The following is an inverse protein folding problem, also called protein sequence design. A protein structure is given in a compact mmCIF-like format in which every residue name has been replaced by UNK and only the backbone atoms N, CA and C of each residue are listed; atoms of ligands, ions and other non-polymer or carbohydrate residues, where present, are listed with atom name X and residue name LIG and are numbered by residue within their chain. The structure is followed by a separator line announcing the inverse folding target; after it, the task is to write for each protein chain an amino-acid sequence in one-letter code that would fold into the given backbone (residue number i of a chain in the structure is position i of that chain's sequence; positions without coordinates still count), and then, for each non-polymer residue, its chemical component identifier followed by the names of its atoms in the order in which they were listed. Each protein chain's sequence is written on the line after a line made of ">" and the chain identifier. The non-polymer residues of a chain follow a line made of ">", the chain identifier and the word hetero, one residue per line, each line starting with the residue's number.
data_IF_026689667729
#
_entry.id   IF_026689667729
#
_cell.length_a   1.000
_cell.length_b   1.000
_cell.length_c   1.000
_cell.angle_alpha   90.00
_cell.angle_beta   90.00
_cell.angle_gamma   90.00
#
_symmetry.space_group_name_H-M   'P 1'
#
loop_
_entity.id
_entity.type
_entity.pdbx_description
1 polymer ?
#
# COMPACT_ATOMS: atom_id res chain seq x y z
N UNK A 1 -20.21 15.92 -1.41
CA UNK A 1 -19.97 15.15 -1.53
C UNK A 1 -21.16 14.41 -0.69
N UNK A 2 -20.16 14.20 1.01
CA UNK A 2 -21.52 13.25 1.90
C UNK A 2 -23.04 13.91 1.53
N UNK A 3 -23.59 15.14 1.39
CA UNK A 3 -24.67 15.45 1.30
C UNK A 3 -25.53 14.45 -0.53
N UNK A 4 -24.83 14.63 -1.17
CA UNK A 4 -24.79 14.36 -2.33
C UNK A 4 -24.96 12.64 -2.37
N UNK A 5 -24.16 11.84 -1.37
CA UNK A 5 -24.45 10.66 -1.31
C UNK A 5 -25.54 10.39 -0.67
N UNK A 6 -25.52 10.80 0.42
CA UNK A 6 -27.02 10.84 1.27
C UNK A 6 -28.39 11.04 0.36
N UNK A 7 -27.94 12.63 -1.05
CA UNK A 7 -29.52 12.61 -1.66
C UNK A 7 -29.94 11.21 -2.85
N UNK A 8 -28.43 10.36 -3.10
CA UNK A 8 -28.68 9.69 -3.94
C UNK A 8 -29.20 8.42 -3.49
N UNK A 9 -28.53 8.03 -2.26
CA UNK A 9 -28.86 6.66 -1.62
C UNK A 9 -29.84 6.82 -0.50
N UNK A 10 -30.41 7.90 -0.25
CA UNK A 10 -31.63 7.82 1.03
C UNK A 10 -32.48 6.90 1.46
N UNK A 11 -32.37 5.83 0.47
CA UNK A 11 -33.26 4.38 0.62
C UNK A 11 -32.55 3.59 1.06
N UNK A 12 -31.24 3.45 0.78
CA UNK A 12 -30.01 2.20 0.85
C UNK A 12 -28.60 2.68 2.49
N UNK A 13 -29.01 3.81 2.45
CA UNK A 13 -27.75 4.31 3.53
C UNK A 13 -28.12 5.35 4.45
N UNK A 14 -29.34 5.46 4.73
CA UNK A 14 -30.48 6.76 5.61
C UNK A 14 -29.69 6.88 6.51
N UNK A 15 -28.62 5.80 7.47
CA UNK A 15 -27.98 6.03 8.92
C UNK A 15 -26.10 5.33 8.66
N UNK A 16 -25.94 4.67 7.54
CA UNK A 16 -24.93 3.74 7.78
C UNK A 16 -24.00 5.28 7.62
N UNK A 17 -23.62 5.75 6.28
CA UNK A 17 -22.72 7.16 6.39
C UNK A 17 -22.71 7.86 6.95
N UNK A 18 -23.37 8.62 7.92
CA UNK A 18 -23.26 9.47 8.91
C UNK A 18 -22.52 8.61 10.23
N UNK A 19 -23.52 7.53 10.20
CA UNK A 19 -22.76 6.96 11.78
C UNK A 19 -21.17 6.39 11.10
N UNK A 20 -20.49 5.97 10.14
CA UNK A 20 -19.47 5.74 9.91
C UNK A 20 -18.50 6.89 9.63
N UNK A 21 -19.01 7.91 9.40
CA UNK A 21 -18.13 9.22 9.60
C UNK A 21 -17.88 9.96 11.09
N UNK A 22 -19.27 9.58 11.51
CA UNK A 22 -19.54 10.07 13.21
C UNK A 22 -18.34 9.50 13.75
N UNK A 23 -18.38 7.98 13.89
CA UNK A 23 -17.04 7.65 13.97
C UNK A 23 -15.67 7.49 14.23
N UNK A 24 -15.88 7.95 12.67
CA UNK A 24 -14.16 7.98 12.28
C UNK A 24 -13.95 9.63 12.86
N UNK A 25 -14.70 10.39 12.88
CA UNK A 25 -14.55 11.83 13.18
C UNK A 25 -13.95 12.07 14.96
N UNK A 26 -14.80 10.88 15.47
CA UNK A 26 -14.75 11.05 16.71
C UNK A 26 -13.51 9.64 17.46
N UNK A 27 -13.10 8.75 16.51
CA UNK A 27 -11.74 8.32 16.73
C UNK A 27 -10.31 9.11 16.31
N UNK A 28 -10.77 9.92 15.24
CA UNK A 28 -9.36 10.95 14.82
C UNK A 28 -9.81 12.22 16.18
N UNK A 29 -10.55 12.61 16.74
CA UNK A 29 -10.78 13.51 17.83
C UNK A 29 -9.93 12.70 18.57
N UNK A 30 -10.52 11.53 19.77
CA UNK A 30 -10.04 11.01 20.24
C UNK A 30 -8.27 10.04 20.21
N UNK A 31 -7.86 10.28 18.92
CA UNK A 31 -6.50 9.67 19.41
C UNK A 31 -6.10 11.11 19.09
N UNK A 32 -5.87 11.75 18.44
CA UNK A 32 -5.15 13.95 18.48
C UNK A 32 -5.67 14.33 19.70
N UNK A 33 -6.06 13.98 20.60
CA UNK A 33 -6.91 14.16 22.39
C UNK A 33 -5.65 14.09 22.83
N UNK A 34 -5.53 12.13 22.73
CA UNK A 34 -4.78 11.88 23.28
C UNK A 34 -3.31 12.14 23.35
N UNK A 35 -3.35 12.37 21.70
CA UNK A 35 -1.85 12.93 21.34
C UNK A 35 -0.81 13.95 21.82
N UNK A 36 -2.41 14.83 22.60
CA UNK A 36 -2.16 16.29 22.48
C UNK A 36 -1.75 17.35 21.41
N UNK A 37 -2.12 16.52 19.88
CA UNK A 37 -2.06 17.15 18.74
C UNK A 37 -0.65 17.47 18.53
N UNK A 38 0.44 16.60 19.05
CA UNK A 38 1.87 16.59 18.66
C UNK A 38 2.10 15.32 18.32
N UNK A 39 2.65 16.01 16.81
CA UNK A 39 3.13 15.34 15.97
C UNK A 39 2.33 14.37 15.10
N UNK A 40 0.98 14.69 14.85
CA UNK A 40 0.19 13.95 14.64
C UNK A 40 -0.06 13.98 13.20
N UNK A 41 0.49 14.52 11.87
CA UNK A 41 0.69 15.02 10.45
C UNK A 41 0.63 13.86 9.73
N UNK A 42 1.20 12.53 10.11
CA UNK A 42 1.23 11.45 8.99
C UNK A 42 -0.50 10.95 8.83
N UNK A 43 -0.85 11.03 10.85
CA UNK A 43 -2.58 10.24 10.85
C UNK A 43 -3.67 11.07 10.05
N UNK A 44 -3.47 12.43 10.22
CA UNK A 44 -4.53 13.40 10.00
C UNK A 44 -4.62 12.89 8.09
N UNK A 45 -3.45 12.74 7.47
CA UNK A 45 -3.09 12.37 6.07
C UNK A 45 -4.07 11.48 5.82
N UNK A 46 -3.65 9.95 6.78
CA UNK A 46 -4.61 8.79 6.37
C UNK A 46 -5.77 8.78 7.13
N UNK A 47 -6.19 9.89 8.06
CA UNK A 47 -7.65 9.83 8.10
C UNK A 47 -8.27 10.29 6.76
N UNK A 48 -7.44 11.48 5.96
CA UNK A 48 -8.18 12.12 4.81
C UNK A 48 -8.67 11.31 3.41
N UNK A 49 -7.16 10.36 3.58
CA UNK A 49 -7.43 8.83 3.07
C UNK A 49 -8.44 8.26 3.28
N UNK A 50 -8.82 8.04 4.36
CA UNK A 50 -9.31 6.94 4.64
C UNK A 50 -10.72 7.21 4.25
N UNK A 51 -11.45 8.51 4.87
CA UNK A 51 -12.84 9.42 4.46
C UNK A 51 -12.76 9.29 2.67
N UNK A 52 -11.89 9.41 2.24
CA UNK A 52 -12.26 9.53 0.41
C UNK A 52 -12.57 7.89 0.21
N UNK A 53 -11.70 7.10 1.06
CA UNK A 53 -12.10 5.78 0.66
C UNK A 53 -13.42 5.12 1.06
N UNK A 54 -14.15 5.94 1.96
CA UNK A 54 -15.43 5.43 2.71
C UNK A 54 -16.79 6.27 1.83
N UNK A 55 -16.34 7.23 1.16
CA UNK A 55 -17.21 7.85 0.36
C UNK A 55 -17.05 6.73 -0.86
N UNK A 56 -15.85 6.27 -1.46
CA UNK A 56 -15.75 5.55 -2.41
C UNK A 56 -16.47 4.00 -2.49
N UNK A 57 -16.49 3.85 -1.00
CA UNK A 57 -16.97 2.07 -0.66
C UNK A 57 -18.56 2.61 -0.48
N UNK A 58 -19.29 3.69 0.02
CA UNK A 58 -20.90 4.32 0.16
C UNK A 58 -21.06 4.42 -1.40
N UNK A 59 -20.53 4.98 -2.24
CA UNK A 59 -20.69 4.94 -3.72
C UNK A 59 -20.90 3.98 -4.81
N UNK A 60 -19.54 2.93 -5.08
CA UNK A 60 -19.50 1.94 -5.42
C UNK A 60 -20.19 0.91 -5.05
N UNK A 61 -20.05 0.65 -3.81
CA UNK A 61 -20.66 -0.85 -3.38
C UNK A 61 -21.42 -0.42 -2.15
N UNK A 62 -22.58 0.55 -1.61
CA UNK A 62 -23.43 0.71 -0.43
C UNK A 62 -22.92 -0.36 0.51
N UNK A 63 -23.39 -1.59 0.17
CA UNK A 63 -23.66 -2.81 0.84
C UNK A 63 -22.02 -3.13 1.75
N UNK A 64 -21.28 -2.87 1.17
CA UNK A 64 -19.51 -3.05 1.79
C UNK A 64 -19.46 -1.90 2.69
N UNK A 65 -19.74 -0.81 3.18
CA UNK A 65 -19.43 0.46 3.85
C UNK A 65 -19.16 0.01 5.08
N UNK A 66 -20.08 -1.29 6.17
CA UNK A 66 -19.96 -1.63 7.03
C UNK A 66 -18.52 -2.25 7.37
N UNK A 67 -18.11 -3.54 6.41
CA UNK A 67 -16.97 -3.83 6.14
C UNK A 67 -16.12 -2.96 6.15
N UNK A 68 -15.68 -1.95 5.15
CA UNK A 68 -15.00 -1.23 5.03
C UNK A 68 -14.59 -0.25 5.94
N UNK A 69 -15.45 0.02 6.48
CA UNK A 69 -15.46 0.82 8.33
C UNK A 69 -14.99 -0.21 9.30
N UNK A 70 -14.99 -1.44 9.27
CA UNK A 70 -14.70 -2.12 10.59
C UNK A 70 -13.01 -2.57 9.86
N UNK A 71 -12.99 -2.39 8.82
CA UNK A 71 -11.38 -2.88 8.25
C UNK A 71 -10.66 -1.61 8.94
N UNK A 72 -10.98 -0.33 8.74
CA UNK A 72 -10.36 1.04 9.62
C UNK A 72 -10.32 0.62 11.04
N UNK A 73 -11.15 0.30 11.60
CA UNK A 73 -11.27 -0.25 13.02
C UNK A 73 -10.00 -0.81 13.27
N UNK A 74 -9.82 -2.49 12.73
CA UNK A 74 -8.87 -3.51 12.53
C UNK A 74 -7.80 -2.53 12.66
N UNK A 75 -7.49 -2.04 11.16
CA UNK A 75 -6.59 -1.05 10.66
C UNK A 75 -5.82 -0.19 11.74
N UNK A 76 -6.52 0.41 12.87
CA UNK A 76 -6.23 1.00 13.24
C UNK A 76 -5.56 0.84 15.16
N UNK A 77 -6.38 -0.75 15.41
CA UNK A 77 -5.92 -1.86 16.13
C UNK A 77 -4.54 -1.87 16.11
N UNK A 78 -4.45 -2.59 14.48
CA UNK A 78 -3.18 -3.31 13.90
C UNK A 78 -1.75 -1.84 14.15
N UNK A 79 -2.09 -1.08 13.32
CA UNK A 79 -1.11 0.42 13.85
C UNK A 79 -1.20 0.60 15.27
N UNK A 80 -1.78 0.63 16.17
CA UNK A 80 -1.60 0.63 17.56
C UNK A 80 -0.48 -0.08 18.13
N UNK A 81 -1.02 -1.42 17.77
CA UNK A 81 -0.06 -2.93 18.40
C UNK A 81 1.01 -2.74 17.68
N UNK A 82 1.65 -2.53 16.43
CA UNK A 82 2.45 -2.33 15.90
C UNK A 82 3.12 -1.43 16.25
N UNK A 83 2.67 0.40 16.28
CA UNK A 83 3.22 1.09 17.32
C UNK A 83 3.91 0.88 18.53
N UNK A 84 3.23 0.25 19.48
CA UNK A 84 3.97 -0.19 20.53
C UNK A 84 4.96 -1.63 20.41
N UNK A 85 4.79 -2.58 19.55
CA UNK A 85 5.84 -3.14 19.55
C UNK A 85 7.47 -2.81 19.11
N UNK A 86 7.04 -1.41 18.27
CA UNK A 86 8.18 -0.93 17.75
C UNK A 86 8.57 0.05 18.76
N UNK A 87 8.24 0.29 19.66
CA UNK A 87 9.07 0.63 21.04
C UNK A 87 10.02 -0.17 21.35
N UNK A 88 10.11 -1.00 21.00
CA UNK A 88 11.11 -1.93 21.81
C UNK A 88 12.23 -2.47 20.60
N UNK A 89 13.01 -2.17 20.46
CA UNK A 89 14.12 -2.68 19.30
C UNK A 89 14.56 -3.85 19.47
N UNK A 90 14.56 -4.06 21.23
CA UNK A 90 14.91 -5.71 21.37
C UNK A 90 14.27 -6.83 21.04
N UNK A 91 12.73 -6.30 21.12
CA UNK A 91 11.74 -7.11 21.03
C UNK A 91 11.57 -7.45 19.61
N UNK A 92 11.94 -6.66 18.83
CA UNK A 92 11.66 -6.22 17.32
C UNK A 92 13.15 -6.84 16.68
N UNK A 93 14.09 -7.16 17.34
CA UNK A 93 14.96 -7.71 16.63
C UNK A 93 14.69 -9.72 17.07
N UNK A 94 14.39 -9.67 18.02
CA UNK A 94 14.04 -11.13 18.35
C UNK A 94 12.70 -11.99 17.78
N UNK A 95 11.95 -11.17 17.12
CA UNK A 95 10.30 -11.13 16.44
C UNK A 95 10.55 -11.41 15.13
N UNK A 96 12.00 -11.03 14.66
CA UNK A 96 12.32 -10.92 12.97
C UNK A 96 12.16 -12.15 12.10
N UNK A 97 12.55 -13.22 12.81
CA UNK A 97 12.79 -14.52 12.42
C UNK A 97 11.39 -15.28 12.46
N UNK A 98 10.75 -15.30 13.36
CA UNK A 98 9.31 -15.50 13.76
C UNK A 98 8.28 -15.20 12.71
N UNK A 99 8.21 -13.87 12.90
CA UNK A 99 7.32 -12.92 11.98
C UNK A 99 7.69 -13.48 10.16
N UNK A 100 9.13 -13.34 9.58
CA UNK A 100 9.79 -13.84 8.17
C UNK A 100 8.96 -14.97 8.04
N UNK A 101 9.64 -16.37 9.09
CA UNK A 101 8.93 -17.60 8.67
C UNK A 101 7.36 -17.71 8.80
N UNK A 102 6.60 -16.94 9.27
CA UNK A 102 4.89 -16.59 9.49
C UNK A 102 4.55 -16.04 8.25
N UNK A 103 5.22 -15.33 7.65
CA UNK A 103 4.75 -14.70 6.65
C UNK A 103 5.52 -15.54 4.87
N UNK A 104 6.45 -16.27 5.05
CA UNK A 104 6.70 -17.33 3.70
C UNK A 104 5.66 -18.32 4.24
N UNK A 105 5.42 -18.61 5.27
CA UNK A 105 4.19 -19.83 5.61
C UNK A 105 3.10 -19.35 5.16
N UNK A 106 2.67 -18.20 4.79
CA UNK A 106 1.41 -17.72 5.36
C UNK A 106 1.31 -17.66 3.03
N UNK A 107 2.30 -17.18 2.69
CA UNK A 107 1.76 -17.46 1.07
C UNK A 107 2.26 -18.33 0.64
N UNK A 108 2.55 -19.60 1.11
CA UNK A 108 3.28 -20.86 0.65
C UNK A 108 1.42 -21.84 0.91
N UNK A 109 0.87 -20.98 2.02
CA UNK A 109 0.02 -21.88 2.47
C UNK A 109 -1.05 -20.99 1.46
N UNK A 110 -0.93 -19.81 1.55
CA UNK A 110 -2.35 -19.20 -0.01
C UNK A 110 -1.86 -20.18 -1.41
N UNK A 111 -0.67 -19.88 -1.19
CA UNK A 111 -0.38 -20.92 -3.53
C UNK A 111 -1.14 -22.37 -2.88
N UNK A 112 -1.22 -22.74 -2.08
CA UNK A 112 -2.44 -24.06 -2.00
C UNK A 112 -3.75 -24.24 -1.99
N UNK A 113 -4.27 -23.30 -1.09
CA UNK A 113 -5.24 -23.03 -0.58
C UNK A 113 -6.22 -21.83 -1.14
N UNK A 114 -5.74 -20.57 -1.67
CA UNK A 114 -5.71 -19.54 -2.35
C UNK A 114 -7.03 -19.63 -3.55
N UNK A 115 -7.98 -18.66 -3.82
CA UNK A 115 -8.70 -18.69 -4.49
C UNK A 115 -8.67 -17.72 -5.79
N UNK A 116 -8.87 -18.38 -6.93
CA UNK A 116 -8.56 -17.46 -8.17
C UNK A 116 -9.52 -16.13 -8.02
N UNK A 117 -9.23 -14.94 -8.24
CA UNK A 117 -9.90 -13.89 -8.69
C UNK A 117 -9.27 -12.95 -9.25
N UNK A 118 -9.93 -12.27 -10.29
CA UNK A 118 -9.12 -11.47 -11.35
C UNK A 118 -7.96 -12.21 -11.90
N UNK A 119 -7.57 -13.28 -12.11
CA UNK A 119 -6.62 -14.19 -12.62
C UNK A 119 -5.69 -14.50 -11.81
N UNK A 120 -5.47 -13.71 -10.56
CA UNK A 120 -4.28 -14.17 -9.89
C UNK A 120 -5.33 -14.98 -8.60
N UNK A 121 -4.20 -16.17 -7.96
CA UNK A 121 -4.96 -17.23 -7.21
C UNK A 121 -3.98 -16.22 -5.71
N UNK A 122 -4.79 -15.22 -4.83
CA UNK A 122 -4.22 -14.84 -4.25
C UNK A 122 -5.31 -14.35 -2.99
N UNK A 123 -6.40 -15.06 -3.07
CA UNK A 123 -7.66 -14.87 -1.85
C UNK A 123 -8.05 -16.01 -1.15
N UNK A 124 -7.98 -16.22 -0.14
CA UNK A 124 -8.27 -16.67 0.56
C UNK A 124 -9.84 -16.21 1.45
N UNK A 125 -10.78 -17.70 0.80
CA UNK A 125 -12.06 -17.10 1.54
C UNK A 125 -12.75 -17.77 2.62
N UNK A 126 -12.89 -17.24 4.09
CA UNK A 126 -13.54 -17.95 5.33
C UNK A 126 -14.97 -17.43 5.47
N UNK A 127 -15.68 -17.39 4.55
CA UNK A 127 -17.30 -17.93 4.59
C UNK A 127 -17.68 -16.37 4.47
N UNK A 128 -17.26 -15.43 5.82
CA UNK A 128 -17.60 -14.25 5.90
C UNK A 128 -17.08 -12.93 5.40
N UNK A 129 -15.63 -13.46 5.50
CA UNK A 129 -14.53 -12.09 4.80
C UNK A 129 -13.93 -12.76 4.28
N UNK A 130 -13.51 -12.03 2.83
CA UNK A 130 -12.49 -13.06 2.01
C UNK A 130 -11.15 -11.87 2.05
N UNK A 131 -10.07 -13.03 2.88
CA UNK A 131 -8.97 -12.19 2.95
C UNK A 131 -7.73 -12.00 1.73
N UNK A 132 -6.65 -11.68 1.36
CA UNK A 132 -5.63 -11.29 0.91
C UNK A 132 -4.35 -11.46 1.83
N UNK A 133 -3.78 -12.83 1.71
CA UNK A 133 -2.72 -12.71 2.46
C UNK A 133 -1.54 -11.90 2.59
N UNK A 134 -1.17 -11.83 0.98
CA UNK A 134 0.18 -10.95 0.61
C UNK A 134 -0.22 -9.54 1.22
N UNK A 135 -1.07 -8.80 1.46
CA UNK A 135 -0.94 -7.44 2.00
C UNK A 135 -0.34 -7.72 3.29
N UNK A 136 -0.81 -8.41 4.46
CA UNK A 136 -0.41 -8.72 5.67
C UNK A 136 1.36 -8.79 5.63
N UNK A 137 1.70 -10.00 4.57
CA UNK A 137 3.12 -9.79 4.30
C UNK A 137 3.53 -8.96 4.27
N UNK A 138 3.46 -7.79 3.15
CA UNK A 138 3.83 -6.71 2.86
C UNK A 138 4.01 -6.00 4.25
N UNK A 139 3.85 -6.39 5.60
CA UNK A 139 3.98 -5.28 6.58
C UNK A 139 5.22 -6.24 7.25
N UNK A 140 5.15 -7.62 7.12
CA UNK A 140 6.09 -8.70 7.79
C UNK A 140 7.74 -8.92 6.93
N UNK A 141 7.24 -8.30 5.79
CA UNK A 141 8.47 -8.18 5.06
C UNK A 141 9.19 -6.72 5.63
N UNK A 142 8.67 -5.64 5.52
CA UNK A 142 9.50 -4.77 5.98
C UNK A 142 9.87 -4.80 7.48
N UNK A 143 9.34 -5.33 8.27
CA UNK A 143 9.53 -6.01 9.49
C UNK A 143 10.48 -6.53 10.01
N UNK A 144 10.87 -7.93 9.39
CA UNK A 144 11.92 -9.04 9.00
C UNK A 144 12.98 -7.59 8.36
N UNK A 145 12.65 -7.93 6.63
CA UNK A 145 13.46 -7.31 5.96
C UNK A 145 14.42 -6.17 6.42
N UNK A 146 14.24 -5.46 7.20
CA UNK A 146 14.61 -4.24 7.63
C UNK A 146 15.73 -4.85 9.09
N UNK A 147 15.15 -5.80 9.62
CA UNK A 147 15.50 -6.10 11.03
C UNK A 147 16.63 -7.06 10.47
N UNK A 148 16.80 -7.66 9.21
CA UNK A 148 17.67 -9.01 8.93
C UNK A 148 18.93 -8.16 8.36
N UNK A 149 18.50 -6.73 8.15
CA UNK A 149 20.14 -6.06 7.45
C UNK A 149 20.85 -4.87 8.72
N UNK A 150 19.91 -5.10 9.99
CA UNK A 150 20.54 -3.94 10.97
C UNK A 150 21.64 -3.96 11.27
N UNK A 151 22.56 -5.22 11.45
CA UNK A 151 23.43 -5.95 11.83
C UNK A 151 24.03 -5.69 10.43
N UNK A 152 25.54 -5.00 10.85
CA UNK A 152 26.66 -4.87 9.70
C UNK A 152 26.33 -5.38 8.69
N UNK A 153 26.27 -4.97 7.60
CA UNK A 153 26.65 -6.25 6.08
C UNK A 153 28.01 -7.15 5.86
N UNK A 154 27.08 -8.17 6.39
CA UNK A 154 27.77 -9.46 6.80
C UNK A 154 27.27 -10.15 5.02
N UNK A 155 28.32 -10.90 4.92
CA UNK A 155 28.08 -11.60 3.47
C UNK A 155 26.56 -12.58 3.95
N UNK A 156 26.43 -13.20 4.88
CA UNK A 156 25.56 -14.21 5.77
C UNK A 156 24.27 -13.31 5.61
N UNK A 157 24.03 -12.04 6.25
CA UNK A 157 22.51 -11.38 6.09
C UNK A 157 22.53 -11.08 4.96
N UNK A 158 23.08 -10.41 3.85
CA UNK A 158 22.94 -9.95 2.93
C UNK A 158 21.97 -11.46 2.26
N UNK A 159 22.56 -12.51 2.22
CA UNK A 159 22.36 -13.59 1.06
C UNK A 159 21.16 -13.89 2.00
N UNK A 160 20.31 -13.95 3.30
CA UNK A 160 19.45 -14.41 3.58
C UNK A 160 18.64 -13.52 3.53
N UNK A 161 18.47 -12.02 3.45
CA UNK A 161 17.51 -11.25 3.09
C UNK A 161 17.09 -11.27 1.43
N UNK A 162 18.15 -11.54 0.39
CA UNK A 162 17.98 -12.11 -0.79
C UNK A 162 17.08 -13.21 -0.94
N UNK A 163 17.47 -14.21 -0.23
CA UNK A 163 16.68 -15.41 0.05
C UNK A 163 15.27 -15.60 0.75
N UNK A 164 15.27 -14.49 1.80
CA UNK A 164 13.73 -14.09 2.30
C UNK A 164 12.70 -13.47 1.28
N UNK A 165 13.93 -12.66 0.47
CA UNK A 165 13.07 -11.57 -0.49
C UNK A 165 12.56 -12.84 -1.32
N UNK A 166 13.21 -13.68 -1.91
CA UNK A 166 12.86 -14.21 -3.23
C UNK A 166 11.68 -15.42 -2.46
N UNK A 167 11.64 -15.68 -1.03
CA UNK A 167 10.85 -16.71 -0.71
C UNK A 167 9.36 -15.93 -0.43
N UNK A 168 9.46 -14.61 -0.52
CA UNK A 168 8.21 -14.06 -0.81
C UNK A 168 7.59 -13.44 -2.23
N UNK A 169 8.77 -13.30 -2.50
CA UNK A 169 8.04 -12.83 -4.33
C UNK A 169 7.84 -14.08 -4.88
N UNK A 170 8.78 -15.05 -4.92
CA UNK A 170 8.51 -16.46 -5.97
C UNK A 170 7.24 -16.81 -5.76
N UNK A 171 6.31 -17.14 -4.76
CA UNK A 171 5.25 -17.43 -4.17
C UNK A 171 4.17 -16.53 -4.99
N UNK A 172 4.13 -15.24 -5.06
CA UNK A 172 3.24 -14.28 -5.82
C UNK A 172 3.59 -14.38 -7.48
N UNK A 173 4.87 -14.71 -8.16
CA UNK A 173 4.61 -15.04 -9.41
C UNK A 173 4.10 -16.12 -9.28
N UNK A 174 4.04 -17.33 -9.05
CA UNK A 174 3.41 -18.32 -9.16
C UNK A 174 1.64 -18.51 -8.74
N UNK A 175 1.03 -17.35 -8.53
CA UNK A 175 0.01 -17.00 -8.02
C UNK A 175 -0.64 -16.21 -8.99
N UNK A 176 0.57 -15.65 -10.19
CA UNK A 176 0.31 -14.92 -10.69
C UNK A 176 -0.37 -13.17 -10.81
N UNK A 177 0.27 -13.35 -9.07
CA UNK A 177 0.49 -11.34 -8.48
C UNK A 177 1.10 -10.64 -8.86
N UNK A 178 1.85 -10.36 -10.46
CA UNK A 178 2.78 -9.55 -10.91
C UNK A 178 2.69 -8.12 -10.33
N UNK A 179 1.33 -7.37 -9.80
CA UNK A 179 1.53 -6.05 -9.52
C UNK A 179 1.96 -5.81 -8.08
N UNK A 180 1.55 -6.93 -6.96
CA UNK A 180 1.89 -7.12 -5.59
C UNK A 180 3.28 -7.65 -5.65
N UNK A 181 3.75 -8.32 -6.60
CA UNK A 181 5.11 -9.00 -6.66
C UNK A 181 6.25 -7.86 -7.08
N UNK A 182 5.88 -7.05 -7.75
CA UNK A 182 6.56 -5.76 -8.37
C UNK A 182 6.69 -4.74 -6.81
N UNK A 183 5.74 -4.73 -6.19
CA UNK A 183 5.73 -4.03 -4.65
C UNK A 183 6.77 -4.54 -3.40
N UNK A 184 6.62 -5.49 -3.80
CA UNK A 184 7.73 -6.28 -2.59
C UNK A 184 9.11 -5.91 -3.50
N UNK A 185 9.55 -6.19 -5.00
CA UNK A 185 10.43 -6.40 -5.00
C UNK A 185 10.96 -4.76 -4.97
N UNK A 186 10.20 -3.65 -5.24
CA UNK A 186 10.16 -2.16 -4.59
C UNK A 186 10.58 -2.07 -3.40
N UNK A 187 10.11 -2.77 -2.38
CA UNK A 187 10.79 -3.06 -1.03
C UNK A 187 11.92 -3.33 -1.22
N UNK A 188 12.59 -4.42 -1.15
CA UNK A 188 13.53 -4.96 -1.78
C UNK A 188 14.98 -4.32 -2.34
N UNK A 189 14.56 -3.54 -2.70
CA UNK A 189 14.87 -2.52 -3.61
C UNK A 189 15.70 -1.71 -2.66
N UNK A 190 14.78 -0.66 -1.75
CA UNK A 190 14.52 0.35 -1.09
C UNK A 190 15.24 0.06 0.15
N UNK A 191 15.45 -1.49 0.75
CA UNK A 191 15.84 -1.66 1.97
C UNK A 191 17.12 -1.98 1.79
N UNK A 192 17.64 -2.67 0.68
CA UNK A 192 18.65 -2.91 -0.01
C UNK A 192 19.40 -1.57 -0.52
N UNK A 193 19.23 -1.02 -0.90
CA UNK A 193 20.05 0.41 -1.02
C UNK A 193 20.02 1.47 0.22
N UNK A 194 19.05 1.39 0.73
CA UNK A 194 19.12 2.52 2.21
C UNK A 194 20.24 1.54 3.02
N UNK A 195 20.28 0.41 2.75
CA UNK A 195 21.18 -0.29 3.56
C UNK A 195 22.76 -0.09 3.03
N UNK A 196 23.22 -0.79 1.82
CA UNK A 196 24.30 -0.28 0.64
C UNK A 196 24.96 0.40 0.58
N UNK A 197 23.88 1.54 0.61
CA UNK A 197 24.62 3.26 -0.02
C UNK A 197 24.76 2.60 -1.24
N UNK A 198 25.12 1.80 -2.31
CA UNK A 198 25.59 1.54 -3.60
C UNK A 198 24.47 1.31 -4.45
N UNK A 199 24.40 2.25 -5.48
CA UNK A 199 23.70 2.34 -6.59
C UNK A 199 23.85 0.97 -7.59
N UNK A 200 25.25 0.41 -8.09
CA UNK A 200 25.30 -0.81 -8.55
C UNK A 200 24.37 -1.81 -7.93
N UNK A 201 24.05 -2.12 -6.69
CA UNK A 201 23.15 -2.91 -5.96
C UNK A 201 21.57 -2.58 -6.62
N UNK A 202 21.35 -1.60 -6.70
CA UNK A 202 19.86 -1.25 -7.87
C UNK A 202 19.79 -1.82 -9.30
N UNK A 203 20.99 -1.18 -9.64
CA UNK A 203 21.66 -1.73 -11.22
C UNK A 203 21.24 -3.27 -11.36
N UNK A 204 22.33 -3.84 -10.55
CA UNK A 204 22.16 -5.03 -10.81
C UNK A 204 20.62 -6.23 -10.52
N UNK A 205 20.27 -5.76 -9.44
CA UNK A 205 18.75 -6.80 -9.16
C UNK A 205 17.42 -6.05 -9.67
N UNK A 206 17.75 -4.69 -10.67
CA UNK A 206 16.77 -4.21 -11.58
C UNK A 206 17.08 -4.98 -12.76
N UNK A 207 18.59 -4.87 -13.24
CA UNK A 207 19.24 -5.76 -14.59
C UNK A 207 18.10 -7.27 -14.76
N UNK A 208 18.41 -7.58 -13.19
CA UNK A 208 17.89 -9.16 -13.10
C UNK A 208 16.52 -9.46 -12.97
N UNK A 209 15.69 -7.70 -12.74
CA UNK A 209 14.02 -7.70 -12.64
C UNK A 209 13.98 -7.59 -14.06
N UNK A 210 14.31 -7.02 -14.74
CA UNK A 210 14.19 -6.85 -16.54
C UNK A 210 14.36 -8.27 -16.98
N UNK A 211 15.63 -8.86 -17.01
CA UNK A 211 15.60 -10.16 -17.90
C UNK A 211 14.72 -11.03 -17.20
N UNK A 212 14.31 -11.35 -15.77
CA UNK A 212 13.47 -12.28 -15.28
C UNK A 212 11.70 -11.62 -15.77
N UNK A 213 11.40 -10.55 -16.14
CA UNK A 213 10.41 -10.13 -16.80
C UNK A 213 10.13 -10.75 -18.26
N UNK A 214 11.21 -10.59 -18.94
CA UNK A 214 11.84 -10.57 -20.18
C UNK A 214 11.06 -12.17 -20.43
N UNK A 215 11.63 -13.02 -19.57
CA UNK A 215 11.71 -14.74 -20.05
C UNK A 215 9.39 -14.19 -19.36
N UNK A 216 9.15 -13.94 -18.39
CA UNK A 216 8.21 -14.62 -18.16
C UNK A 216 6.87 -14.03 -19.17
N UNK A 217 7.39 -13.10 -20.26
CA UNK A 217 6.27 -12.04 -21.00
C UNK A 217 6.57 -13.49 -22.04
N UNK A 218 7.67 -13.82 -22.38
CA UNK A 218 7.81 -14.99 -23.65
C UNK A 218 7.16 -16.02 -23.09
N UNK A 219 7.61 -16.49 -21.69
CA UNK A 219 6.01 -18.13 -21.67
C UNK A 219 5.30 -17.92 -20.85
N UNK A 220 4.72 -16.49 -20.49
CA UNK A 220 3.28 -16.46 -20.07
C UNK A 220 2.39 -15.99 -20.66
N UNK A 221 1.36 -16.35 -21.41
CA UNK A 221 -0.02 -15.56 -22.84
C UNK A 221 -0.19 -14.91 -22.02
N UNK A 222 -0.56 -14.79 -20.99
CA UNK A 222 -1.59 -13.92 -19.91
C UNK A 222 -1.13 -12.67 -19.86
N UNK A 223 0.60 -12.71 -19.29
CA UNK A 223 1.40 -11.13 -19.20
C UNK A 223 1.49 -10.74 -20.91
N UNK A 224 1.90 -11.25 -21.60
CA UNK A 224 1.82 -10.99 -23.12
C UNK A 224 0.63 -10.33 -23.58
N UNK A 225 -0.40 -10.74 -23.30
CA UNK A 225 -1.79 -10.13 -23.88
C UNK A 225 -1.54 -8.70 -22.81
N UNK A 226 -1.52 -8.55 -21.62
CA UNK A 226 -1.68 -7.31 -20.79
C UNK A 226 -0.90 -6.14 -21.39
N UNK A 227 0.46 -6.74 -21.94
CA UNK A 227 1.57 -5.62 -22.76
C UNK A 227 0.91 -5.30 -23.94
N UNK A 228 0.38 -6.45 -24.45
CA UNK A 228 0.15 -6.07 -26.07
C UNK A 228 -1.00 -4.85 -25.98
N UNK A 229 -1.87 -4.98 -24.76
CA UNK A 229 -2.86 -4.14 -24.94
C UNK A 229 -2.79 -2.53 -24.37
N UNK A 230 -1.20 -2.95 -23.80
CA UNK A 230 -0.46 -1.48 -22.81
C UNK A 230 -0.41 -0.68 -24.53
N UNK A 231 -0.71 0.69 -23.91
CA UNK A 231 -0.86 1.90 -24.97
C UNK A 231 -1.82 2.41 -25.96
N UNK A 232 -2.62 0.74 -25.90
CA UNK A 232 -3.33 0.33 -27.38
C UNK A 232 -4.64 -0.11 -26.27
N UNK A 233 -4.84 0.66 -25.16
CA UNK A 233 -6.31 0.62 -24.73
C UNK A 233 -7.46 0.69 -25.64
N UNK A 234 -7.09 2.19 -26.64
CA UNK A 234 -8.15 1.88 -27.20
C UNK A 234 -8.41 1.16 -28.74
N UNK A 235 -7.95 0.16 -28.87
CA UNK A 235 -8.05 -0.38 -29.90
C UNK A 235 -8.70 -1.47 -29.93
N UNK A 236 -8.65 -1.90 -28.31
CA UNK A 236 -8.87 -3.30 -27.29
C UNK A 236 -9.97 -2.60 -26.77
N UNK A 237 -11.00 -1.55 -26.53
CA UNK A 237 -11.57 -0.46 -25.58
C UNK A 237 -13.09 -1.74 -25.23
N UNK A 238 -12.94 -2.86 -25.93
CA UNK A 238 -14.33 -3.88 -26.26
C UNK A 238 -13.87 -4.95 -25.76
N UNK A 239 -12.40 -5.14 -24.89
CA UNK A 239 -11.65 -6.22 -24.39
C UNK A 239 -10.62 -6.05 -23.28
N UNK A 240 -9.63 -6.46 -24.15
CA UNK A 240 -8.58 -6.12 -22.94
C UNK A 240 -8.47 -5.09 -22.00
N UNK A 241 -8.56 -3.74 -22.77
CA UNK A 241 -8.61 -2.34 -22.83
C UNK A 241 -9.50 -1.78 -22.07
N UNK A 242 -11.20 -2.17 -22.15
CA UNK A 242 -12.37 -2.12 -21.62
C UNK A 242 -12.22 -1.29 -20.31
N UNK A 243 -11.58 -1.37 -19.12
CA UNK A 243 -11.49 -0.94 -18.11
C UNK A 243 -10.58 0.41 -18.25
N UNK A 244 -9.22 0.61 -18.91
CA UNK A 244 -8.49 1.73 -18.87
C UNK A 244 -9.16 2.68 -19.92
N UNK A 245 -9.81 2.41 -20.74
CA UNK A 245 -10.51 3.14 -21.62
C UNK A 245 -11.88 4.26 -20.91
N UNK A 246 -12.59 3.01 -19.88
CA UNK A 246 -13.45 3.22 -19.25
C UNK A 246 -12.96 4.40 -18.23
N UNK A 247 -11.98 4.33 -17.56
CA UNK A 247 -11.65 4.79 -16.53
C UNK A 247 -11.30 6.51 -17.06
N UNK A 248 -10.27 6.38 -18.17
CA UNK A 248 -9.91 7.85 -18.77
C UNK A 248 -11.04 8.62 -19.60
N UNK A 249 -12.51 7.61 -19.99
CA UNK A 249 -13.45 8.25 -20.02
C UNK A 249 -13.87 9.49 -18.74
N UNK A 250 -14.09 8.72 -17.31
CA UNK A 250 -14.66 8.64 -16.28
C UNK A 250 -13.55 10.17 -15.53
N UNK A 251 -12.33 9.63 -16.11
CA UNK A 251 -11.35 11.09 -15.04
C UNK A 251 -11.82 12.43 -16.34
N UNK A 252 -12.15 11.79 -17.33
CA UNK A 252 -12.27 12.92 -18.96
C UNK A 252 -13.88 13.77 -18.43
N UNK A 253 -14.84 12.93 -17.52
CA UNK A 253 -16.26 13.33 -17.52
C UNK A 253 -16.22 14.18 -15.71
N UNK A 254 -15.67 14.16 -15.06
CA UNK A 254 -15.33 14.52 -14.22
C UNK A 254 -14.51 15.73 -13.93
N UNK A 255 -13.79 16.28 -14.41
CA UNK A 255 -13.38 17.12 -14.69
C UNK A 255 -12.82 17.34 -13.35
N UNK A 256 -12.37 18.93 -13.03
CA UNK A 256 -11.67 19.05 -11.96
C UNK A 256 -12.41 19.02 -10.44
N UNK A 257 -13.87 19.15 -10.62
CA UNK A 257 -14.25 19.25 -9.64
C UNK A 257 -15.54 17.95 -9.59
N UNK A 258 -15.47 17.12 -10.17
CA UNK A 258 -16.80 15.88 -10.04
C UNK A 258 -17.87 16.28 -10.38
N UNK A 259 -18.49 15.20 -10.75
CA UNK A 259 -20.05 15.29 -11.23
C UNK A 259 -21.04 14.78 -9.59
N UNK A 260 -20.31 14.52 -8.95
CA UNK A 260 -20.60 14.34 -7.48
C UNK A 260 -20.89 12.91 -7.39
N UNK A 261 -20.56 12.70 -6.03
CA UNK A 261 -21.11 11.55 -5.58
C UNK A 261 -22.06 10.93 -5.58
N UNK A 262 -22.02 9.52 -6.36
CA UNK A 262 -23.37 8.60 -6.68
C UNK A 262 -23.77 9.30 -8.00
N UNK A 263 -23.01 10.16 -8.94
CA UNK A 263 -23.51 10.44 -10.35
C UNK A 263 -22.83 10.21 -10.70
N UNK A 264 -21.36 9.17 -10.77
CA UNK A 264 -20.68 8.47 -11.90
C UNK A 264 -21.44 7.55 -12.31
N UNK A 265 -20.77 6.88 -13.29
CA UNK A 265 -20.84 5.78 -13.97
C UNK A 265 -19.43 4.78 -14.13
N UNK A 266 -18.54 5.02 -13.44
CA UNK A 266 -17.43 3.72 -13.46
C UNK A 266 -17.85 3.01 -12.05
N UNK A 267 -18.75 2.77 -11.38
CA UNK A 267 -19.56 1.78 -10.64
C UNK A 267 -19.29 0.63 -11.66
N UNK A 268 -20.28 0.72 -12.49
CA UNK A 268 -20.20 -0.44 -13.50
C UNK A 268 -19.17 -0.83 -13.91
N UNK A 269 -18.30 -0.68 -13.81
CA UNK A 269 -17.29 -1.01 -14.24
C UNK A 269 -16.26 -2.31 -13.45
N UNK A 270 -16.42 -3.45 -13.62
CA UNK A 270 -15.35 -4.38 -12.68
C UNK A 270 -14.05 -4.39 -11.69
N UNK A 271 -14.16 -4.20 -10.84
CA UNK A 271 -13.11 -3.73 -9.81
C UNK A 271 -13.10 -2.19 -10.09
N UNK A 272 -13.54 -1.06 -10.00
CA UNK A 272 -13.97 0.66 -10.27
C UNK A 272 -13.46 1.27 -8.73
N UNK A 273 -14.03 0.39 -7.19
CA UNK A 273 -13.61 0.78 -6.60
C UNK A 273 -12.80 0.19 -5.83
N UNK A 274 -11.23 -0.76 -6.78
CA UNK A 274 -10.25 -1.01 -5.88
C UNK A 274 -9.32 -1.04 -6.94
N UNK A 275 -9.31 -1.01 -8.21
CA UNK A 275 -8.10 -1.28 -9.11
C UNK A 275 -8.18 -0.15 -9.95
N UNK A 276 -9.67 0.43 -10.04
CA UNK A 276 -9.64 1.91 -10.73
C UNK A 276 -9.77 2.95 -10.22
N UNK A 277 -9.70 2.71 -8.98
CA UNK A 277 -10.01 4.24 -8.02
C UNK A 277 -9.98 5.17 -8.09
N UNK A 278 -8.30 5.83 -8.66
CA UNK A 278 -8.38 6.77 -8.95
C UNK A 278 -9.33 7.62 -9.79
N UNK A 279 -9.22 6.92 -10.82
CA UNK A 279 -10.23 7.07 -11.81
C UNK A 279 -11.72 7.56 -11.12
N UNK A 280 -12.20 5.95 -10.37
CA UNK A 280 -13.60 6.66 -9.41
C UNK A 280 -13.57 7.95 -8.71
N UNK A 281 -12.44 8.35 -8.16
CA UNK A 281 -12.44 9.26 -7.32
C UNK A 281 -12.28 10.79 -8.03
N UNK A 282 -11.63 10.53 -9.56
CA UNK A 282 -11.85 11.82 -10.12
C UNK A 282 -13.21 12.07 -11.05
N UNK A 283 -13.80 10.79 -11.26
CA UNK A 283 -14.96 11.14 -11.92
C UNK A 283 -15.95 11.82 -10.72
N UNK A 284 -16.16 11.03 -9.79
CA UNK A 284 -17.15 11.67 -8.61
C UNK A 284 -16.96 12.69 -7.84
N UNK A 285 -15.82 12.91 -7.33
CA UNK A 285 -15.21 14.34 -6.57
C UNK A 285 -13.91 15.04 -7.15
N UNK A 286 -13.71 15.00 -8.59
CA UNK A 286 -12.51 15.88 -9.17
C UNK A 286 -11.35 15.33 -9.22
N UNK A 287 -10.76 15.64 -10.40
CA UNK A 287 -9.36 15.56 -10.23
C UNK A 287 -8.85 15.93 -9.88
N UNK A 288 -9.31 17.08 -8.79
CA UNK A 288 -8.17 17.77 -7.75
C UNK A 288 -8.24 17.05 -6.59
N UNK A 289 -9.06 16.19 -6.45
CA UNK A 289 -9.20 15.20 -4.57
C UNK A 289 -8.54 14.03 -4.99
N UNK A 290 -8.40 13.50 -6.12
CA UNK A 290 -7.63 12.50 -6.81
C UNK A 290 -6.09 12.93 -6.92
N UNK A 291 -5.73 13.93 -7.01
CA UNK A 291 -4.30 14.54 -6.91
C UNK A 291 -3.96 14.84 -5.58
N UNK A 292 -4.91 15.24 -4.77
CA UNK A 292 -5.15 15.64 -3.21
C UNK A 292 -4.19 14.22 -2.56
N UNK A 293 -5.35 12.73 -3.07
CA UNK A 293 -4.85 11.40 -2.38
C UNK A 293 -3.27 11.26 -3.35
N UNK A 294 -3.06 11.21 -4.10
CA UNK A 294 -1.47 10.84 -4.19
C UNK A 294 -0.77 11.93 -3.74
N UNK A 295 -1.07 13.26 -3.76
CA UNK A 295 -0.16 14.34 -2.56
C UNK A 295 0.10 13.32 -1.60
N UNK A 296 -1.02 12.76 -1.02
CA UNK A 296 -1.00 12.43 0.48
C UNK A 296 0.18 11.25 0.73
N UNK A 297 0.57 10.69 -0.12
CA UNK A 297 1.33 9.44 -0.31
C UNK A 297 2.50 10.46 -0.86
N UNK A 298 3.01 11.43 -1.36
CA UNK A 298 4.19 11.80 -1.83
C UNK A 298 4.70 12.43 -0.14
N UNK A 299 3.38 13.14 0.52
CA UNK A 299 3.82 14.00 1.94
C UNK A 299 4.24 13.03 2.78
N UNK A 300 4.03 11.13 2.80
CA UNK A 300 4.18 10.45 3.78
C UNK A 300 6.02 10.00 3.39
N UNK A 301 6.14 10.13 1.76
CA UNK A 301 7.41 9.84 2.06
C UNK A 301 8.49 10.78 1.81
N UNK A 302 8.25 11.96 2.00
CA UNK A 302 8.64 13.20 2.18
C UNK A 302 9.06 13.52 3.54
N UNK A 303 8.07 12.87 4.17
CA UNK A 303 8.47 12.87 5.90
C UNK A 303 8.92 11.68 6.38
N UNK A 304 8.81 10.64 6.15
CA UNK A 304 9.57 9.65 6.18
C UNK A 304 10.80 9.58 5.53
N UNK A 305 11.64 10.10 4.66
CA UNK A 305 13.30 10.63 4.13
C UNK A 305 13.75 11.53 4.87
N UNK A 306 12.78 13.04 5.17
CA UNK A 306 13.05 13.96 6.33
C UNK A 306 13.37 13.37 7.88
N UNK A 307 12.83 12.29 8.24
CA UNK A 307 12.85 11.45 10.00
C UNK A 307 13.77 10.64 9.58
N UNK A 308 14.31 10.03 8.26
CA UNK A 308 15.11 9.45 8.41
C UNK A 308 16.63 9.58 8.57
N UNK A 309 17.00 11.04 7.60
CA UNK A 309 17.62 11.33 8.19
C UNK A 309 18.54 11.93 9.48
N UNK A 310 17.72 12.01 10.56
CA UNK A 310 18.09 12.31 11.88
C UNK A 310 17.46 11.00 12.49
N UNK A 311 17.20 9.88 12.02
CA UNK A 311 16.94 8.96 12.75
C UNK A 311 18.28 8.37 13.38
N UNK A 312 18.00 7.46 15.12
CA UNK A 312 19.21 7.05 15.57
C UNK A 312 19.23 5.67 15.28
N UNK A 313 18.14 4.89 14.82
CA UNK A 313 18.41 3.76 14.64
C UNK A 313 18.14 3.56 12.77
N UNK A 314 18.76 3.14 12.58
CA UNK A 314 19.01 2.71 11.27
C UNK A 314 17.55 1.79 10.97
N UNK A 315 17.12 0.79 11.54
CA UNK A 315 16.13 0.22 11.70
C UNK A 315 14.95 0.42 10.90
N UNK A 316 14.60 1.94 11.77
CA UNK A 316 12.92 2.61 11.65
C UNK A 316 13.42 4.06 10.72
N UNK A 317 14.77 4.42 10.30
CA UNK A 317 14.94 4.88 9.17
C UNK A 317 14.43 3.85 7.81
N UNK A 318 14.92 2.59 7.44
CA UNK A 318 15.06 2.32 6.51
C UNK A 318 13.22 1.19 6.50
N UNK A 319 12.54 0.99 7.25
CA UNK A 319 12.00 0.85 7.29
C UNK A 319 10.73 1.89 7.11
N UNK A 320 10.61 3.02 7.53
CA UNK A 320 9.65 4.07 7.29
C UNK A 320 10.01 4.62 5.79
N UNK A 321 11.25 4.61 4.92
CA UNK A 321 11.76 4.95 3.76
C UNK A 321 10.75 3.77 2.63
N UNK A 322 11.41 2.32 3.14
CA UNK A 322 10.63 1.18 2.90
C UNK A 322 9.25 0.81 2.73
N UNK A 323 8.57 1.27 3.65
CA UNK A 323 6.60 1.59 3.78
C UNK A 323 6.11 2.53 2.53
N UNK A 324 6.88 3.96 2.89
CA UNK A 324 6.45 5.25 1.91
C UNK A 324 6.93 5.00 0.70
N UNK A 325 7.70 4.17 0.31
CA UNK A 325 8.27 4.07 -0.98
C UNK A 325 7.48 2.92 -1.92
N UNK A 326 6.93 1.46 -1.26
CA UNK A 326 5.78 0.71 -1.72
C UNK A 326 4.59 1.33 -1.43
N UNK A 327 4.28 2.16 -0.41
CA UNK A 327 2.97 3.36 -0.72
C UNK A 327 2.94 4.01 -2.39
N UNK A 328 3.88 4.52 -2.56
CA UNK A 328 4.43 5.37 -3.77
C UNK A 328 4.23 4.80 -4.53
N UNK A 329 5.09 3.49 -5.03
CA UNK A 329 5.00 2.74 -6.19
C UNK A 329 3.67 2.17 -6.06
N UNK A 330 2.71 1.95 -4.83
CA UNK A 330 1.34 0.95 -5.03
C UNK A 330 0.71 2.21 -6.13
N UNK A 331 0.67 3.12 -5.43
CA UNK A 331 -0.44 4.19 -6.29
C UNK A 331 0.30 4.60 -7.42
N UNK A 332 0.83 4.65 -7.69
CA UNK A 332 1.95 4.80 -9.60
C UNK A 332 1.27 3.69 -9.95
N UNK A 333 0.99 2.10 -10.01
CA UNK A 333 1.05 1.60 -10.53
C UNK A 333 -0.42 1.66 -10.54
N UNK A 334 -1.06 2.06 -9.38
CA UNK A 334 -3.09 2.22 -9.71
C UNK A 334 -3.40 3.14 -10.66
N UNK A 335 -2.75 4.58 -10.51
CA UNK A 335 -2.88 5.20 -11.49
C UNK A 335 -2.10 5.48 -12.75
N UNK A 336 -0.93 4.95 -13.29
CA UNK A 336 -0.75 4.75 -14.47
C UNK A 336 -1.14 3.27 -15.13
N UNK A 337 -1.36 2.38 -13.82
CA UNK A 337 -2.12 1.65 -14.98
C UNK A 337 -3.37 1.21 -15.33
N UNK A 338 -4.13 2.20 -14.57
CA UNK A 338 -5.52 2.85 -14.78
C UNK A 338 -5.76 3.40 -16.08
N UNK A 339 -4.58 4.73 -16.16
CA UNK A 339 -4.84 5.78 -17.64
C UNK A 339 -3.79 5.12 -18.23
N UNK A 340 -3.61 3.95 -18.80
CA UNK A 340 -2.68 3.22 -19.73
C UNK A 340 -1.53 3.57 -19.73
N UNK A 341 -0.68 3.95 -18.97
CA UNK A 341 0.60 4.89 -19.07
C UNK A 341 1.53 3.82 -18.43
N UNK A 342 1.06 2.24 -17.53
CA UNK A 342 1.92 1.24 -17.48
C UNK A 342 0.58 -0.14 -17.55
N UNK A 343 0.84 -1.18 -17.58
CA UNK A 343 0.54 -1.93 -17.99
C UNK A 343 -0.56 -2.64 -16.70
N UNK A 344 -1.89 -2.76 -16.81
CA UNK A 344 -2.80 -2.73 -15.31
C UNK A 344 -2.84 -3.89 -15.04
N UNK A 345 -2.79 -3.50 -13.22
CA UNK A 345 -1.73 -4.57 -12.73
C UNK A 345 -2.73 -5.06 -11.85
N UNK A 346 -3.83 -4.65 -11.61
CA UNK A 346 -4.87 -4.89 -10.49
C UNK A 346 -4.24 -4.30 -9.13
N UNK A 347 -3.50 -3.19 -8.63
CA UNK A 347 -3.19 -2.92 -7.28
C UNK A 347 -4.15 -2.05 -6.77
N UNK A 348 -4.41 -1.85 -5.49
CA UNK A 348 -5.43 -1.22 -4.51
C UNK A 348 -4.58 0.00 -4.72
N UNK A 349 -4.87 1.28 -4.62
CA UNK A 349 -4.75 2.73 -4.21
C UNK A 349 -4.50 2.71 -2.45
N UNK A 350 -3.51 3.06 -2.19
CA UNK A 350 -3.34 2.85 -0.40
C UNK A 350 -4.28 3.72 0.09
N UNK A 351 -5.03 3.29 0.80
CA UNK A 351 -6.01 3.62 2.08
C UNK A 351 -7.27 4.44 1.87
N UNK A 352 -7.34 4.19 0.29
CA UNK A 352 -8.58 5.00 -0.61
C UNK A 352 -9.28 3.47 -1.37
N UNK A 353 -8.96 2.88 -1.94
CA UNK A 353 -9.30 1.82 -2.63
C UNK A 353 -10.21 0.87 -1.20
N UNK A 354 -11.70 0.21 -2.00
CA UNK A 354 -12.52 -0.66 -1.00
C UNK A 354 -11.95 -2.02 -0.74
N UNK A 355 -11.31 -2.13 -0.19
CA UNK A 355 -10.26 -3.21 0.32
C UNK A 355 -9.86 -3.64 1.90
N UNK A 356 -10.80 -4.73 2.81
CA UNK A 356 -10.56 -4.74 4.32
C UNK A 356 -9.21 -5.22 4.23
N UNK A 357 -8.60 -6.04 3.91
CA UNK A 357 -6.85 -6.49 3.58
C UNK A 357 -6.14 -5.66 3.84
N UNK A 358 -6.38 -4.89 2.15
CA UNK A 358 -5.24 -3.35 2.19
C UNK A 358 -5.52 -2.59 3.30
N UNK A 359 -6.93 -2.09 3.11
CA UNK A 359 -6.93 -1.00 4.27
C UNK A 359 -6.17 -1.34 5.77
N UNK A 360 -6.51 -2.46 6.27
CA UNK A 360 -5.84 -3.04 7.46
C UNK A 360 -4.11 -3.14 7.51
N UNK A 361 -3.83 -3.63 6.51
CA UNK A 361 -2.16 -3.79 6.09
C UNK A 361 -1.80 -2.43 6.16
N UNK A 362 -2.52 -1.15 5.38
CA UNK A 362 -1.98 -0.05 5.24
C UNK A 362 -1.67 0.43 6.62
N UNK A 363 -2.58 0.72 7.06
CA UNK A 363 -2.70 1.11 8.41
C UNK A 363 -1.88 0.27 9.23
N UNK A 364 -1.37 -0.51 9.64
CA UNK A 364 0.01 -1.28 10.04
C UNK A 364 1.57 -0.63 9.50
N UNK A 365 1.52 -1.02 7.90
CA UNK A 365 2.43 -0.31 7.05
C UNK A 365 2.63 1.28 7.85
N UNK A 366 1.81 2.08 8.03
CA UNK A 366 1.77 3.71 8.48
C UNK A 366 2.76 3.49 10.41
N UNK A 367 2.46 2.49 10.56
CA UNK A 367 3.40 2.57 12.22
C UNK A 367 4.67 2.79 11.90
N UNK A 368 5.58 2.37 10.56
CA UNK A 368 6.37 2.38 9.99
C UNK A 368 6.80 3.58 10.20
N UNK A 369 6.33 4.14 9.34
CA UNK A 369 6.32 5.98 9.14
C UNK A 369 6.41 6.66 10.16
N UNK A 370 5.45 6.21 11.40
CA UNK A 370 5.16 7.05 12.78
C UNK A 370 6.42 6.51 13.37
N UNK A 371 6.70 5.62 13.91
CA UNK A 371 7.72 5.10 14.86
C UNK A 371 9.55 5.91 14.15
N UNK A 372 9.53 6.62 13.28
CA UNK A 372 10.71 6.81 13.09
C UNK A 372 11.01 8.63 13.54
N UNK A 373 9.34 8.70 13.29
CA UNK A 373 9.75 10.34 13.83
C UNK A 373 9.68 10.22 15.43
N UNK A 374 8.48 9.19 16.14
CA UNK A 374 8.74 8.94 17.80
C UNK A 374 9.81 8.93 18.37
N UNK A 375 11.01 8.07 17.70
CA UNK A 375 12.60 8.28 18.11
C UNK A 375 13.13 9.51 17.67
N UNK A 376 12.75 10.11 16.90
CA UNK A 376 13.53 11.65 16.69
C UNK A 376 13.27 12.53 18.30
N UNK A 377 11.82 12.39 18.53
CA UNK A 377 11.56 13.24 19.69
C UNK A 377 11.93 12.36 21.44
N UNK A 378 12.03 11.66 21.45
CA UNK A 378 11.93 10.95 22.67
C UNK A 378 13.84 11.38 23.22
N UNK A 379 14.37 11.39 24.63
CA UNK A 379 15.51 11.22 25.64
C UNK A 379 16.62 10.66 24.76
N UNK A 380 17.96 11.57 24.46
CA UNK A 380 19.03 10.52 23.66
C UNK A 380 18.74 9.39 24.89
N UNK A 381 18.99 8.39 24.32
CA UNK A 381 19.70 6.62 25.07
C UNK A 381 20.58 6.48 25.46
N UNK A 382 21.24 6.56 26.62
CA UNK A 382 22.09 6.46 27.01
C UNK A 382 22.97 5.62 26.41
N UNK A 383 24.02 6.16 26.21
CA UNK A 383 25.44 5.09 25.72
C UNK A 383 24.87 4.02 24.89
N UNK A 384 25.26 4.19 23.31
CA UNK A 384 26.16 3.29 22.53
C UNK A 384 26.27 4.76 21.37
N UNK A 385 27.79 4.49 20.94
CA UNK A 385 28.43 4.85 19.94
C UNK A 385 27.35 5.83 18.26
N UNK A 386 27.24 6.40 18.73
CA UNK A 386 26.63 7.05 17.23
C UNK A 386 27.05 7.35 15.94
N UNK A 387 27.60 6.24 15.17
CA UNK A 387 27.88 7.07 13.67
C UNK A 387 26.80 7.33 13.06
N UNK A 388 27.10 8.56 12.09
CA UNK A 388 26.12 9.33 11.64
C UNK A 388 26.28 8.97 10.43
N UNK A 389 25.00 8.99 9.94
CA UNK A 389 24.00 8.09 8.88
C UNK A 389 24.74 8.68 7.60
N UNK A 390 25.36 10.25 8.34
CA UNK A 390 25.97 11.49 7.09
C UNK A 390 27.03 11.18 6.47
N UNK A 391 27.87 10.25 7.06
CA UNK A 391 29.27 10.13 6.64
C UNK A 391 29.04 8.60 5.50
N UNK A 392 28.33 8.55 5.38
CA UNK A 392 28.21 7.50 4.01
C UNK A 392 27.65 7.59 2.75
N UNK A 393 27.02 9.48 2.72
CA UNK A 393 26.51 9.97 1.80
C UNK A 393 27.05 10.69 1.28
N UNK A 394 28.44 10.97 1.42
CA UNK A 394 29.93 11.65 1.08
C UNK A 394 30.49 10.76 0.42
N UNK A 395 30.17 10.02 -1.07
CA UNK A 395 31.33 10.05 -2.16
C UNK A 395 30.24 9.97 -3.41
#
# INVERSE_FOLDING_TARGET
>A
GCLSLLLHYADKLPLALPVCFAGLLLMEWIYCGVRRFQGVGVELLAFFLVTIGLFVAASAVPSSLYKQFAAVLLGLAMFCVLSLILRDVELTMKLRYVIGALAVGLLVLNLFIGETRGGGKNWINLGFITIQPSEFVKVAFIFAGCATLERLMTYRNTILFVLFSGACIGPLFLMKDFGTAAIFFMGMLIIAYMRSGDWKTIAFFSGLAVAGAAVIIAFMPYVASRFATYRHAWEYAASSGYQQTRTMVAIGSGGLFGVGGGNGNLDMVAAADTDLVFGFVSEEWGLLIALCCAGCLILFALYAVRCASRARSAYFAIAACAAAGMFLFQAALNIFGSTDLLPLTGVTFPLVSNGGSSMAANFAMLAFIRAVGLENTGPPAAGKGQVPLLSLIHI
#
